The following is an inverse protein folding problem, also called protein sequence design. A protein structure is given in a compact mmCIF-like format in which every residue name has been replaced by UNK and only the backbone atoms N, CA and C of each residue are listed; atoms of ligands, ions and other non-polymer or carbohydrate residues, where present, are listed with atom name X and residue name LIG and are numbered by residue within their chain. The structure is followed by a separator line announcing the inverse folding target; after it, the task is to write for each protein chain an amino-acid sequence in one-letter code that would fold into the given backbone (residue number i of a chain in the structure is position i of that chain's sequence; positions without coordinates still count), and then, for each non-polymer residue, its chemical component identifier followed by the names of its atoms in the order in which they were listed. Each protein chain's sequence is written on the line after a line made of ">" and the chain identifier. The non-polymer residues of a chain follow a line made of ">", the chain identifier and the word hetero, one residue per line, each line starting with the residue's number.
data_IF_402290281770
#
_entry.id   IF_402290281770
#
_cell.length_a   1.000
_cell.length_b   1.000
_cell.length_c   1.000
_cell.angle_alpha   90.00
_cell.angle_beta   90.00
_cell.angle_gamma   90.00
#
_symmetry.space_group_name_H-M   'P 1'
#
loop_
_entity.id
_entity.type
_entity.pdbx_description
1 polymer ?
#
# COMPACT_ATOMS: atom_id res chain seq x y z
N UNK A 1 -14.17 -13.00 10.99
CA UNK A 1 -13.30 -11.76 11.58
C UNK A 1 -12.66 -10.63 10.04
N UNK A 2 -12.69 -9.40 9.90
CA UNK A 2 -11.39 -8.71 9.03
C UNK A 2 -10.87 -8.80 9.71
N UNK A 3 -9.58 -8.34 8.43
CA UNK A 3 -8.25 -8.10 9.12
C UNK A 3 -7.87 -6.54 7.72
N UNK A 4 -7.03 -6.46 8.60
CA UNK A 4 -6.09 -5.54 6.82
C UNK A 4 -4.53 -5.64 7.19
N UNK A 5 -4.19 -6.32 5.97
CA UNK A 5 -2.57 -6.69 6.20
C UNK A 5 -2.03 -5.10 5.11
N UNK A 6 -0.96 -4.67 6.28
CA UNK A 6 0.22 -4.03 5.52
C UNK A 6 1.17 -4.19 5.02
N UNK A 7 1.50 -3.96 3.29
CA UNK A 7 2.89 -4.42 2.59
C UNK A 7 3.42 -3.43 2.99
N UNK A 8 4.70 -3.64 3.33
CA UNK A 8 6.09 -2.81 3.92
C UNK A 8 7.21 -3.11 2.42
N UNK A 9 7.93 -1.81 2.10
CA UNK A 9 8.81 -1.74 1.46
C UNK A 9 9.85 -0.88 1.49
N UNK A 10 11.20 -0.77 1.65
CA UNK A 10 12.26 0.47 1.22
C UNK A 10 11.38 1.03 -0.28
N UNK A 11 12.05 2.33 0.27
CA UNK A 11 11.44 3.41 -1.40
C UNK A 11 12.39 2.80 -2.53
N UNK A 12 13.34 1.49 -2.27
CA UNK A 12 14.33 1.54 -3.67
C UNK A 12 13.32 0.41 -4.29
N UNK A 13 12.55 -0.55 -3.83
CA UNK A 13 11.50 -1.12 -4.20
C UNK A 13 10.42 -0.48 -5.42
N UNK A 14 10.49 0.68 -5.12
CA UNK A 14 9.22 1.86 -5.66
C UNK A 14 9.64 1.50 -7.17
N UNK A 15 8.51 1.28 -7.99
CA UNK A 15 9.13 1.92 -10.00
C UNK A 15 10.16 0.72 -10.67
N UNK A 16 10.80 -0.14 -9.85
CA UNK A 16 10.99 -1.88 -9.82
C UNK A 16 9.83 -2.88 -10.73
N UNK A 17 10.12 -2.84 -12.15
CA UNK A 17 9.37 -3.89 -12.33
C UNK A 17 9.12 -5.15 -11.87
N UNK A 18 7.69 -5.89 -11.58
CA UNK A 18 7.26 -6.47 -10.58
C UNK A 18 7.71 -8.11 -11.50
N UNK A 19 8.58 -9.05 -11.15
CA UNK A 19 8.51 -10.27 -12.24
C UNK A 19 6.93 -10.22 -12.39
N UNK A 20 6.80 -11.37 -13.66
CA UNK A 20 5.73 -11.71 -14.49
C UNK A 20 5.08 -12.89 -13.50
N UNK A 21 6.14 -13.72 -13.19
CA UNK A 21 5.98 -15.02 -12.19
C UNK A 21 5.31 -14.40 -10.55
N UNK A 22 5.75 -13.75 -10.19
CA UNK A 22 5.00 -12.66 -8.98
C UNK A 22 3.63 -12.72 -9.37
N UNK A 23 3.12 -11.68 -10.20
CA UNK A 23 2.11 -11.20 -10.69
C UNK A 23 0.62 -12.30 -10.79
N UNK A 24 1.52 -13.52 -11.65
CA UNK A 24 0.37 -14.67 -11.81
C UNK A 24 0.23 -15.40 -10.97
N UNK A 25 1.43 -15.77 -9.83
CA UNK A 25 1.16 -16.52 -8.57
C UNK A 25 -0.15 -15.70 -7.84
N UNK A 26 0.47 -14.74 -7.61
CA UNK A 26 -0.43 -13.57 -6.86
C UNK A 26 -1.58 -13.52 -7.14
N UNK A 27 -2.26 -13.41 -8.97
CA UNK A 27 -3.66 -13.45 -8.94
C UNK A 27 -4.05 -14.72 -9.04
N UNK A 28 -3.47 -16.03 -8.95
CA UNK A 28 -4.07 -16.76 -8.80
C UNK A 28 -4.94 -17.21 -7.10
N UNK A 29 -3.63 -16.72 -6.39
CA UNK A 29 -3.88 -16.57 -4.73
C UNK A 29 -5.01 -15.86 -4.41
N UNK A 30 -5.33 -14.65 -4.51
CA UNK A 30 -5.79 -13.98 -4.93
C UNK A 30 -7.46 -14.42 -5.58
N UNK A 31 -7.74 -14.44 -6.43
CA UNK A 31 -8.25 -15.18 -7.64
C UNK A 31 -9.50 -16.33 -6.62
N UNK A 32 -8.63 -17.57 -5.54
CA UNK A 32 -8.89 -18.22 -5.08
C UNK A 32 -9.80 -17.76 -3.96
N UNK A 33 -8.83 -16.53 -2.97
CA UNK A 33 -9.58 -16.28 -2.20
C UNK A 33 -10.87 -15.40 -2.18
N UNK A 34 -10.97 -14.66 -3.27
CA UNK A 34 -11.74 -14.12 -4.23
C UNK A 34 -13.17 -14.93 -4.02
N UNK A 35 -13.44 -16.20 -4.85
CA UNK A 35 -13.89 -16.65 -4.95
C UNK A 35 -14.95 -17.65 -3.52
N UNK A 36 -13.88 -17.97 -2.99
CA UNK A 36 -14.24 -18.20 -1.26
C UNK A 36 -15.00 -17.16 -0.56
N UNK A 37 -14.86 -15.95 -1.19
CA UNK A 37 -15.59 -14.59 -0.25
C UNK A 37 -14.73 -14.08 0.97
N UNK A 38 -13.53 -14.47 1.15
CA UNK A 38 -12.21 -14.21 1.78
C UNK A 38 -11.57 -12.53 1.58
N UNK A 39 -10.97 -12.66 0.23
CA UNK A 39 -10.80 -11.43 -0.02
C UNK A 39 -11.72 -10.02 0.10
N UNK A 40 -11.31 -9.00 0.35
CA UNK A 40 -12.03 -8.08 0.50
C UNK A 40 -11.77 -6.78 -0.08
N UNK A 41 -10.90 -6.47 -0.34
CA UNK A 41 -9.73 -5.59 -1.29
C UNK A 41 -8.47 -5.44 -1.14
N UNK A 42 -7.80 -5.26 -2.20
CA UNK A 42 -6.55 -5.17 -1.69
C UNK A 42 -5.41 -4.13 -3.07
N UNK A 43 -4.49 -3.24 -2.68
CA UNK A 43 -3.72 -2.59 -3.78
C UNK A 43 -2.47 -2.02 -3.49
N UNK A 44 -1.65 -1.91 -5.01
CA UNK A 44 -0.54 -1.45 -4.52
C UNK A 44 -0.71 0.18 -4.67
N UNK A 45 -0.29 1.05 -3.66
CA UNK A 45 -0.14 2.17 -3.46
C UNK A 45 1.11 2.83 -4.33
N UNK A 46 0.55 4.20 -4.94
CA UNK A 46 1.31 5.12 -5.94
C UNK A 46 2.53 5.05 -5.46
N UNK A 47 3.73 5.55 -5.65
CA UNK A 47 4.90 6.70 -5.18
C UNK A 47 4.52 7.47 -4.17
N UNK A 48 5.12 7.48 -2.96
CA UNK A 48 5.05 8.38 -1.92
C UNK A 48 4.88 10.20 -2.08
N UNK A 49 5.55 10.01 -3.03
CA UNK A 49 6.11 11.70 -3.82
C UNK A 49 4.68 11.80 -4.45
N UNK A 50 3.86 11.49 -4.75
CA UNK A 50 2.41 11.44 -5.04
C UNK A 50 1.19 12.00 -4.21
N UNK A 51 1.50 11.53 -2.79
CA UNK A 51 0.96 11.66 -2.00
C UNK A 51 0.94 12.66 -1.22
N UNK A 52 -0.23 13.77 -0.57
CA UNK A 52 -0.22 14.90 0.31
C UNK A 52 -0.31 13.92 1.73
N UNK A 53 0.19 14.58 2.85
CA UNK A 53 0.00 14.30 4.32
C UNK A 53 -0.92 15.63 4.71
N UNK A 54 -2.50 15.15 5.54
CA UNK A 54 -3.18 16.04 5.73
C UNK A 54 -2.88 16.56 7.25
N UNK A 55 -2.86 17.48 8.39
CA UNK A 55 -3.13 17.24 9.80
C UNK A 55 -4.28 18.14 9.67
N UNK A 56 -5.53 17.69 10.62
CA UNK A 56 -6.63 18.41 11.15
C UNK A 56 -5.97 18.50 12.98
N UNK A 57 -5.98 20.10 13.06
CA UNK A 57 -5.49 20.68 14.41
C UNK A 57 -6.54 22.27 14.86
N UNK A 58 -6.96 21.79 16.10
CA UNK A 58 -8.03 22.90 16.14
C UNK A 58 -9.15 23.61 15.21
N UNK A 59 -9.26 22.81 14.08
CA UNK A 59 -10.71 23.16 13.35
C UNK A 59 -10.17 23.96 12.31
N UNK A 60 -8.23 23.72 12.12
CA UNK A 60 -7.72 23.95 11.01
C UNK A 60 -6.95 22.50 10.09
N UNK A 61 -6.94 22.87 8.88
CA UNK A 61 -6.36 21.51 7.79
C UNK A 61 -5.00 22.34 7.51
N UNK A 62 -3.75 21.65 7.90
CA UNK A 62 -2.66 21.65 7.26
C UNK A 62 -1.62 20.76 6.42
N UNK A 63 -1.90 20.54 5.19
CA UNK A 63 -0.68 20.40 4.66
C UNK A 63 0.95 20.25 5.09
N UNK A 64 1.26 18.50 5.56
CA UNK A 64 2.57 18.65 6.25
C UNK A 64 3.27 17.99 4.92
N UNK A 65 5.11 18.16 4.99
CA UNK A 65 5.67 17.97 4.26
C UNK A 65 5.88 15.70 4.51
N UNK A 66 6.16 15.29 2.95
CA UNK A 66 6.56 13.93 3.76
C UNK A 66 5.72 13.02 3.96
N UNK A 67 5.70 11.55 3.84
CA UNK A 67 4.26 10.19 4.27
C UNK A 67 5.25 10.28 5.75
N UNK A 68 6.35 10.06 6.06
CA UNK A 68 7.62 10.24 7.04
C UNK A 68 8.79 10.62 6.80
N UNK A 69 9.31 11.66 7.67
CA UNK A 69 10.57 12.02 7.16
C UNK A 69 12.16 11.09 7.71
N UNK A 70 11.42 10.11 7.99
CA UNK A 70 12.90 8.99 8.70
C UNK A 70 12.41 7.40 8.34
N UNK A 71 11.64 7.39 7.70
CA UNK A 71 11.27 5.99 7.86
C UNK A 71 11.97 5.16 6.66
N UNK A 72 12.56 3.87 6.80
CA UNK A 72 13.56 3.12 6.40
C UNK A 72 12.30 2.38 5.42
N UNK A 73 11.14 1.99 6.16
CA UNK A 73 9.83 0.98 4.94
C UNK A 73 9.11 1.88 5.07
N UNK A 74 8.26 2.14 3.79
CA UNK A 74 6.77 2.49 3.62
C UNK A 74 6.01 1.40 3.18
N UNK A 75 4.77 1.57 3.42
CA UNK A 75 3.00 0.80 3.38
C UNK A 75 3.60 1.32 1.26
N UNK A 76 3.59 0.58 0.88
CA UNK A 76 3.57 -0.10 -0.60
C UNK A 76 2.19 -0.66 -0.68
N UNK A 77 1.76 -0.74 -0.34
CA UNK A 77 -0.24 -1.53 -0.65
C UNK A 77 -0.85 -2.29 0.84
N UNK A 78 -1.54 -2.55 0.06
CA UNK A 78 -2.44 -3.11 1.41
C UNK A 78 -3.51 -4.30 1.04
N UNK A 79 -3.90 -5.39 1.83
CA UNK A 79 -4.96 -6.45 1.57
C UNK A 79 -5.56 -6.54 2.80
#
# INVERSE_FOLDING_TARGET
>A
MKYMMLIKHTEDYRGKPIPQGLIDAMDGFIGEYAKQGKFLDGAGLKSSHKGKRIQLHGGRLRVVDGPFTETKELIGGYA
#
